data_IF_687215018867
#
_entry.id   IF_687215018867
#
_cell.length_a   1.000
_cell.length_b   1.000
_cell.length_c   1.000
_cell.angle_alpha   90.00
_cell.angle_beta   90.00
_cell.angle_gamma   90.00
#
_symmetry.space_group_name_H-M   'P 1'
#
loop_
_entity.id
_entity.type
_entity.pdbx_description
1 polymer ?
#
# COMPACT_ATOMS: atom_id res chain seq x y z
N UNK A 1 -12.02 7.76 -35.60
CA UNK A 1 -11.37 8.55 -34.71
C UNK A 1 -11.23 7.61 -33.48
N UNK A 2 -12.22 6.46 -33.65
CA UNK A 2 -12.07 5.68 -32.66
C UNK A 2 -10.35 4.99 -31.99
N UNK A 3 -10.02 4.80 -33.06
CA UNK A 3 -8.74 3.75 -33.25
C UNK A 3 -7.31 4.43 -32.61
N UNK A 4 -7.43 5.41 -32.61
CA UNK A 4 -5.85 6.52 -31.77
C UNK A 4 -6.41 6.91 -30.07
N UNK A 5 -7.52 6.73 -29.81
CA UNK A 5 -7.91 6.79 -28.42
C UNK A 5 -7.94 5.70 -27.87
N UNK A 6 -8.39 4.28 -28.56
CA UNK A 6 -7.90 2.96 -28.06
C UNK A 6 -6.61 2.66 -27.97
N UNK A 7 -5.68 2.90 -28.72
CA UNK A 7 -4.03 2.93 -28.35
C UNK A 7 -3.67 3.48 -27.45
N UNK A 8 -4.18 4.81 -26.77
CA UNK A 8 -3.49 5.41 -25.97
C UNK A 8 -4.10 5.12 -24.89
N UNK A 9 -5.49 4.37 -24.57
CA UNK A 9 -5.64 4.08 -22.97
C UNK A 9 -5.30 2.88 -22.94
N UNK A 10 -5.17 2.08 -23.96
CA UNK A 10 -4.58 0.34 -23.31
C UNK A 10 -2.70 1.00 -23.34
N UNK A 11 -1.89 1.74 -23.85
CA UNK A 11 -0.64 2.14 -23.57
C UNK A 11 -0.44 2.92 -22.14
N UNK A 12 -1.72 3.79 -21.85
CA UNK A 12 -2.21 3.71 -20.37
C UNK A 12 -1.99 2.74 -19.57
N UNK A 13 -2.90 1.73 -19.48
CA UNK A 13 -3.55 0.47 -18.86
C UNK A 13 -2.01 -0.22 -18.58
N UNK A 14 -2.00 -0.47 -19.76
CA UNK A 14 -0.47 -1.39 -19.64
C UNK A 14 0.71 -0.88 -18.66
N UNK A 15 0.79 0.43 -18.86
CA UNK A 15 1.66 1.36 -17.98
C UNK A 15 1.44 1.31 -16.44
N UNK A 16 -0.02 0.95 -16.37
CA UNK A 16 -0.63 0.83 -14.73
C UNK A 16 -0.32 -0.43 -14.35
N UNK A 17 -0.32 -1.63 -14.94
CA UNK A 17 0.23 -3.13 -14.75
C UNK A 17 1.17 -3.30 -14.71
N UNK A 18 2.22 -2.15 -15.05
CA UNK A 18 3.44 -2.54 -14.98
C UNK A 18 3.69 -1.56 -13.35
N UNK A 19 3.23 -0.98 -13.28
CA UNK A 19 3.37 -0.10 -11.93
C UNK A 19 2.36 -0.78 -10.80
N UNK A 20 1.57 -1.78 -10.87
CA UNK A 20 0.68 -2.82 -10.19
C UNK A 20 1.38 -3.52 -9.57
N UNK A 21 2.43 -4.73 -10.74
CA UNK A 21 3.52 -5.86 -10.88
C UNK A 21 4.54 -5.20 -10.18
N UNK A 22 5.45 -4.08 -9.92
CA UNK A 22 6.31 -3.55 -9.45
C UNK A 22 5.92 -3.84 -7.76
N UNK A 23 4.53 -3.09 -7.67
CA UNK A 23 4.14 -2.97 -6.10
C UNK A 23 3.42 -4.05 -5.65
N UNK A 24 3.56 -4.65 -7.00
CA UNK A 24 2.88 -6.21 -5.92
C UNK A 24 4.28 -7.00 -5.16
N UNK A 25 4.95 -7.18 -6.30
CA UNK A 25 6.50 -7.41 -5.71
C UNK A 25 7.35 -6.98 -4.63
N UNK A 26 6.95 -5.44 -4.19
CA UNK A 26 7.33 -4.73 -2.85
C UNK A 26 6.72 -5.32 -2.04
N UNK A 27 5.27 -5.23 -2.26
CA UNK A 27 4.29 -5.46 -1.02
C UNK A 27 4.22 -7.27 -0.53
N UNK A 28 5.10 -7.96 -1.71
CA UNK A 28 4.73 -9.29 -1.14
C UNK A 28 6.50 -9.67 -0.55
N UNK A 29 7.31 -8.81 -0.88
CA UNK A 29 8.97 -9.05 0.03
C UNK A 29 9.21 -8.28 0.92
N UNK A 30 9.05 -7.02 0.95
CA UNK A 30 9.24 -6.44 1.43
C UNK A 30 8.85 -5.78 3.29
N UNK A 31 7.43 -6.40 3.53
CA UNK A 31 6.54 -6.85 4.36
C UNK A 31 6.79 -8.19 5.08
N UNK A 32 7.65 -8.81 4.72
CA UNK A 32 7.60 -10.01 5.06
C UNK A 32 7.69 -10.47 6.52
N UNK A 33 8.81 -9.61 7.10
CA UNK A 33 8.92 -9.90 8.61
C UNK A 33 7.40 -9.57 9.54
N UNK A 34 6.62 -8.83 8.93
CA UNK A 34 5.39 -8.37 9.31
C UNK A 34 4.49 -9.87 9.04
N UNK A 35 4.59 -10.11 7.83
CA UNK A 35 3.59 -11.15 7.70
C UNK A 35 4.14 -12.41 7.98
N UNK A 36 5.31 -12.85 8.44
CA UNK A 36 5.83 -13.87 9.50
C UNK A 36 5.31 -13.83 10.18
N UNK A 37 4.97 -12.57 11.06
CA UNK A 37 4.64 -12.17 12.77
C UNK A 37 2.91 -12.64 12.69
N UNK A 38 2.57 -11.96 11.52
CA UNK A 38 0.69 -12.10 11.38
C UNK A 38 0.04 -13.58 11.85
N UNK A 39 1.19 -15.19 11.15
CA UNK A 39 1.27 -16.00 11.45
C UNK A 39 1.36 -16.61 12.76
N UNK A 40 1.63 -15.66 13.60
CA UNK A 40 1.32 -16.15 15.27
C UNK A 40 0.85 -15.58 16.00
N UNK A 41 -0.41 -14.75 15.32
CA UNK A 41 -1.50 -13.55 15.83
C UNK A 41 -2.68 -14.86 16.24
N UNK A 42 -3.59 -14.54 17.27
CA UNK A 42 -4.68 -15.06 17.76
C UNK A 42 -5.63 -14.88 16.62
N UNK A 43 -6.94 -15.65 16.38
CA UNK A 43 -7.58 -15.20 15.20
C UNK A 43 -7.25 -15.31 13.86
N UNK A 44 -6.56 -16.35 13.49
CA UNK A 44 -6.47 -16.33 11.94
C UNK A 44 -7.34 -15.95 11.20
N UNK A 45 -8.39 -16.60 11.06
CA UNK A 45 -9.98 -16.16 10.49
C UNK A 45 -10.15 -14.53 10.06
N UNK A 46 -9.42 -13.94 10.85
CA UNK A 46 -9.51 -12.21 11.22
C UNK A 46 -8.31 -11.21 10.06
N UNK A 47 -7.40 -12.36 10.53
CA UNK A 47 -5.98 -11.82 10.25
C UNK A 47 -5.67 -11.90 8.94
N UNK A 48 -5.81 -13.33 8.04
CA UNK A 48 -5.84 -13.75 7.30
C UNK A 48 -6.41 -12.90 5.96
N UNK A 49 -7.92 -12.25 6.37
CA UNK A 49 -8.97 -12.04 5.51
C UNK A 49 -8.46 -10.65 5.85
N UNK A 50 -7.94 -9.74 6.41
CA UNK A 50 -7.60 -8.53 6.71
C UNK A 50 -5.74 -7.93 6.61
N UNK A 51 -4.85 -9.24 6.44
CA UNK A 51 -3.78 -9.06 5.71
C UNK A 51 -3.80 -9.35 4.32
N UNK A 52 -5.10 -10.59 3.87
CA UNK A 52 -5.41 -10.30 2.01
C UNK A 52 -5.90 -8.82 1.70
N UNK A 53 -6.58 -8.32 2.01
CA UNK A 53 -7.30 -7.47 1.82
C UNK A 53 -6.31 -5.86 1.74
N UNK A 54 -5.50 -5.93 3.25
CA UNK A 54 -4.58 -5.08 2.82
C UNK A 54 -3.14 -5.07 1.85
N UNK A 55 -3.38 -6.25 1.56
CA UNK A 55 -1.78 -6.74 0.06
C UNK A 55 -2.43 -6.48 -0.96
N UNK A 56 -4.14 -6.74 -1.07
CA UNK A 56 -4.38 -6.36 -2.34
C UNK A 56 -4.49 -4.65 -2.69
N UNK A 57 -4.98 -4.26 -2.14
CA UNK A 57 -5.47 -2.72 -1.62
C UNK A 57 -3.64 -2.15 -1.93
N UNK A 58 -2.92 -2.07 -0.87
CA UNK A 58 -1.93 -1.47 -0.61
C UNK A 58 -0.86 -1.86 -2.27
N UNK A 59 -0.98 -2.87 -3.05
CA UNK A 59 -0.76 -3.20 -4.42
C UNK A 59 -1.08 -2.47 -5.33
N UNK A 60 -2.77 -2.09 -5.05
CA UNK A 60 -2.95 -1.29 -6.08
C UNK A 60 -3.24 0.39 -5.89
N UNK A 61 -3.46 0.65 -4.82
CA UNK A 61 -3.18 1.83 -4.52
C UNK A 61 -2.00 2.38 -5.01
N UNK A 62 -0.40 1.87 -4.36
CA UNK A 62 0.57 1.92 -4.70
C UNK A 62 1.04 2.11 -6.64
N UNK A 63 0.18 1.27 -7.25
CA UNK A 63 0.36 1.35 -8.73
C UNK A 63 -0.28 2.15 -8.81
N UNK A 64 -1.45 2.69 -8.69
CA UNK A 64 -2.13 3.71 -8.72
C UNK A 64 -1.80 5.30 -8.75
N UNK A 65 -1.22 5.66 -7.32
CA UNK A 65 -0.52 7.12 -6.34
C UNK A 65 1.06 7.06 -7.45
N UNK A 66 2.05 6.13 -8.18
CA UNK A 66 3.24 5.78 -8.83
C UNK A 66 2.54 6.39 -10.22
N UNK A 67 1.38 6.00 -10.77
CA UNK A 67 1.04 5.94 -11.94
C UNK A 67 0.50 7.78 -12.34
N UNK A 68 0.58 8.28 -10.77
CA UNK A 68 -0.86 9.54 -10.85
C UNK A 68 -1.63 9.75 -11.23
N UNK A 69 -2.70 8.82 -11.33
CA UNK A 69 -3.51 8.77 -11.82
C UNK A 69 -4.53 9.25 -10.36
N UNK A 70 -4.30 8.94 -9.00
CA UNK A 70 -4.54 9.93 -7.78
C UNK A 70 -3.26 10.88 -7.51
N UNK A 71 -3.82 12.24 -7.64
CA UNK A 71 -2.88 12.54 -7.40
C UNK A 71 -2.46 12.49 -5.53
N UNK A 72 -1.96 12.07 -4.94
CA UNK A 72 -1.04 12.12 -3.74
C UNK A 72 0.49 12.96 -3.30
N UNK A 73 0.68 13.46 -4.46
CA UNK A 73 2.04 14.10 -4.60
C UNK A 73 2.92 13.05 -4.96
N UNK A 74 4.52 13.37 -5.12
CA UNK A 74 5.71 12.75 -5.85
C UNK A 74 5.95 11.17 -5.22
N UNK A 75 5.61 10.49 -5.23
CA UNK A 75 5.81 8.78 -5.05
C UNK A 75 6.66 8.39 -5.65
N UNK A 76 8.07 7.68 -4.37
CA UNK A 76 9.17 7.21 -4.89
C UNK A 76 9.29 6.01 -6.14
N UNK A 77 10.21 6.57 -7.09
CA UNK A 77 10.49 5.14 -8.23
C UNK A 77 10.35 4.17 -7.66
N UNK A 78 10.44 2.87 -8.48
CA UNK A 78 10.56 1.56 -8.04
C UNK A 78 12.00 0.86 -7.91
N UNK A 79 13.05 1.65 -9.08
CA UNK A 79 14.18 1.57 -9.45
C UNK A 79 15.02 2.10 -8.64
N UNK A 80 14.61 2.70 -7.37
CA UNK A 80 15.37 3.77 -6.18
C UNK A 80 15.90 2.81 -4.85
N UNK A 81 16.85 1.93 -4.94
CA UNK A 81 17.70 1.18 -3.91
C UNK A 81 18.18 1.61 -2.66
N UNK A 82 17.62 3.27 -2.47
CA UNK A 82 18.18 4.02 -1.43
C UNK A 82 16.76 3.90 -0.67
N UNK A 83 16.25 4.32 -0.89
CA UNK A 83 14.56 4.63 -0.67
C UNK A 83 14.18 3.19 0.27
N UNK A 84 14.58 1.59 -0.84
CA UNK A 84 14.44 0.43 -0.34
C UNK A 84 13.74 0.12 0.90
N UNK A 85 14.43 0.50 2.07
CA UNK A 85 14.96 -0.24 3.88
C UNK A 85 13.50 1.02 4.05
N UNK A 86 13.66 1.80 4.21
CA UNK A 86 12.59 3.05 4.03
C UNK A 86 11.28 2.28 4.35
N UNK A 87 11.11 2.58 2.76
CA UNK A 87 9.92 1.74 2.00
C UNK A 87 9.07 0.69 2.97
N UNK A 88 10.36 -0.44 3.09
CA UNK A 88 9.82 -1.56 3.76
C UNK A 88 9.44 -1.50 4.88
N UNK A 89 9.87 -0.71 5.89
CA UNK A 89 9.47 -0.15 7.29
C UNK A 89 8.17 0.52 7.01
N UNK A 90 7.76 0.66 5.90
CA UNK A 90 5.97 1.96 5.64
C UNK A 90 5.47 0.74 5.61
N UNK A 91 5.75 0.21 4.44
CA UNK A 91 4.80 -1.30 4.20
C UNK A 91 4.26 -2.07 5.33
N UNK A 92 5.54 -2.54 5.62
CA UNK A 92 5.43 -3.14 7.04
C UNK A 92 4.59 -2.60 8.06
N UNK A 93 4.38 -1.35 8.34
CA UNK A 93 3.54 -0.73 9.29
C UNK A 93 2.06 -0.09 8.67
N UNK A 94 2.18 0.06 7.58
CA UNK A 94 0.56 0.16 6.81
C UNK A 94 0.21 -1.06 6.46
N UNK A 95 0.38 -2.39 6.70
CA UNK A 95 0.20 -3.89 6.08
C UNK A 95 0.12 -4.21 7.75
N UNK A 96 0.51 -3.99 8.43
CA UNK A 96 0.52 -4.76 9.47
C UNK A 96 -0.27 -3.63 10.65
N UNK A 97 -0.01 -2.73 10.82
CA UNK A 97 -1.61 -1.73 11.45
C UNK A 97 -2.91 -1.52 10.97
N UNK A 98 -2.45 -1.66 9.52
CA UNK A 98 -4.04 -1.69 8.23
C UNK A 98 -5.08 -3.56 8.97
N UNK A 99 -4.02 -4.23 8.70
CA UNK A 99 -4.57 -5.72 9.33
C UNK A 99 -4.37 -5.26 10.57
N UNK A 100 -4.31 -4.77 11.66
CA UNK A 100 -4.33 -4.59 13.27
C UNK A 100 -5.80 -4.13 13.31
N UNK A 101 -5.91 -2.63 12.63
CA UNK A 101 -7.26 -2.59 12.83
C UNK A 101 -8.30 -2.90 11.99
N UNK A 102 -8.20 -3.47 11.10
CA UNK A 102 -9.10 -4.28 9.99
C UNK A 102 -9.80 -5.62 11.15
N UNK A 103 -8.59 -6.00 12.25
CA UNK A 103 -9.08 -7.30 12.66
C UNK A 103 -9.88 -6.84 14.04
N UNK A 104 -9.55 -5.86 15.02
CA UNK A 104 -10.00 -4.96 16.20
C UNK A 104 -11.69 -4.50 15.21
N UNK A 105 -11.97 -3.98 14.30
CA UNK A 105 -13.44 -3.45 13.54
C UNK A 105 -14.07 -4.53 13.35
N UNK A 106 -13.85 -5.80 13.25
CA UNK A 106 -14.05 -7.10 12.47
C UNK A 106 -14.41 -7.61 14.10
N UNK A 107 -14.05 -7.76 15.04
CA UNK A 107 -14.33 -8.20 16.12
C UNK A 107 -15.41 -7.42 16.87
N UNK A 108 -15.03 -5.86 16.77
CA UNK A 108 -16.47 -5.45 17.61
C UNK A 108 -17.32 -5.38 16.85
N UNK A 109 -17.65 -5.13 14.95
CA UNK A 109 -18.61 -5.18 14.89
C UNK A 109 -19.30 -6.43 13.85
N UNK A 110 -18.37 -7.75 14.31
CA UNK A 110 -19.07 -9.03 14.64
C UNK A 110 -19.62 -8.97 12.56
N UNK A 111 -19.19 -8.24 11.64
CA UNK A 111 -19.67 -8.58 10.71
C UNK A 111 -18.53 -8.30 9.65
N UNK A 112 -18.01 -9.44 8.76
CA UNK A 112 -16.66 -9.72 8.11
C UNK A 112 -16.33 -8.85 7.07
N UNK A 113 -17.53 -7.71 6.61
CA UNK A 113 -17.38 -6.92 5.48
C UNK A 113 -16.24 -5.99 5.98
N UNK A 114 -16.88 -5.17 7.61
CA UNK A 114 -16.68 -4.21 8.19
C UNK A 114 -15.01 -3.98 8.09
N UNK A 115 -14.40 -5.40 8.65
CA UNK A 115 -13.43 -5.84 8.74
C UNK A 115 -12.38 -5.79 7.30
N UNK A 116 -12.91 -5.81 6.14
CA UNK A 116 -12.16 -5.17 4.79
C UNK A 116 -12.42 -3.92 4.51
N UNK A 117 -13.67 -3.24 4.59
CA UNK A 117 -14.19 -1.88 4.45
C UNK A 117 -12.91 -1.10 5.26
N UNK A 118 -12.75 -1.38 6.54
CA UNK A 118 -11.48 -0.17 7.59
C UNK A 118 -10.34 -0.89 6.69
N UNK A 119 -9.97 -1.87 6.53
CA UNK A 119 -8.35 -2.40 6.26
C UNK A 119 -8.34 -1.82 5.12
N UNK A 120 -9.36 -1.48 3.97
CA UNK A 120 -9.13 -1.13 2.82
C UNK A 120 -8.67 0.74 3.13
N UNK A 121 -9.89 1.23 3.60
CA UNK A 121 -9.58 2.68 3.72
C UNK A 121 -8.73 3.04 4.57
N UNK A 122 -8.10 2.62 5.40
CA UNK A 122 -7.10 2.64 6.53
C UNK A 122 -5.67 2.78 5.98
N UNK A 123 -5.34 1.43 4.83
CA UNK A 123 -4.63 1.53 4.19
C UNK A 123 -4.56 2.57 2.99
N UNK A 124 -5.10 2.69 2.58
CA UNK A 124 -5.08 3.86 0.92
C UNK A 124 -4.86 4.59 2.11
N UNK A 125 -5.56 5.54 3.35
CA UNK A 125 -5.04 6.49 3.85
C UNK A 125 -3.38 6.62 4.57
N UNK A 126 -3.06 5.57 4.64
CA UNK A 126 -1.81 5.20 5.39
C UNK A 126 -0.99 5.63 4.05
N UNK A 127 -1.22 4.69 3.05
CA UNK A 127 -0.10 5.14 1.79
C UNK A 127 -0.05 6.46 1.23
N UNK A 128 -1.52 6.98 0.86
CA UNK A 128 -1.92 7.85 0.62
C UNK A 128 -0.88 9.13 1.33
N UNK A 129 -1.04 8.99 2.75
CA UNK A 129 -0.51 10.17 3.42
C UNK A 129 1.61 9.84 3.10
N UNK A 130 2.17 8.92 2.85
CA UNK A 130 3.55 8.44 2.62
C UNK A 130 4.47 10.12 1.74
N UNK A 131 3.71 10.51 1.14
CA UNK A 131 4.72 11.49 0.47
C UNK A 131 4.29 12.76 1.47
N UNK A 132 3.60 13.08 1.96
CA UNK A 132 3.66 13.96 3.01
C UNK A 132 4.66 13.59 4.61
N UNK A 133 4.85 12.44 5.05
CA UNK A 133 5.46 11.59 6.04
C UNK A 133 6.82 12.31 5.09
N UNK A 134 7.09 11.58 4.33
CA UNK A 134 8.54 11.89 3.67
C UNK A 134 9.16 13.35 3.73
N UNK A 135 7.99 14.17 3.09
CA UNK A 135 8.34 15.82 3.61
C UNK A 135 8.41 16.31 4.63
N UNK A 136 7.51 15.54 5.46
CA UNK A 136 7.71 16.16 6.94
C UNK A 136 9.04 15.52 7.28
N UNK A 137 9.45 14.67 7.13
CA UNK A 137 10.68 14.23 7.95
C UNK A 137 11.98 14.96 6.87
N UNK A 138 12.32 15.42 5.73
CA UNK A 138 13.29 16.02 4.97
C UNK A 138 12.99 17.39 5.52
N UNK A 139 12.00 17.95 5.93
CA UNK A 139 11.73 19.64 6.84
C UNK A 139 12.39 19.51 7.52
N UNK A 140 12.51 18.19 8.61
CA UNK A 140 13.05 18.04 9.74
C UNK A 140 14.42 17.95 9.81
N UNK A 141 14.98 16.88 8.97
CA UNK A 141 16.21 16.88 8.65
C UNK A 141 17.26 18.01 7.40
N UNK A 142 16.25 19.45 7.55
CA UNK A 142 17.32 20.32 7.03
C UNK A 142 17.70 21.02 8.43
N UNK A 143 17.38 20.35 9.96
CA UNK A 143 18.33 21.08 10.66
C UNK A 143 19.80 19.83 10.33
N UNK A 144 20.78 20.21 10.31
CA UNK A 144 22.16 19.96 9.97
C UNK A 144 22.32 18.54 9.18
N UNK A 145 22.92 18.88 7.48
CA UNK A 145 23.91 18.58 7.45
C UNK A 145 24.65 19.37 5.77
#
# INVERSE_FOLDING_TARGET
>A
MTGSSNRTLNARFERWLDYVFFALLEVCVLPLPVLAFLTSVPNQDAVSLSALTSMAVATVGIGSFRGQYVDVGAWPQPSDFVTMPFRSAYYGVAIGGGTWLGVVARTTAELWWVGVVVTAVVVLLFLGAFPFVVRGVQSLSRWHL
#
